data_IF_881214866180
#
_entry.id   IF_881214866180
#
_cell.length_a   1.000
_cell.length_b   1.000
_cell.length_c   1.000
_cell.angle_alpha   90.00
_cell.angle_beta   90.00
_cell.angle_gamma   90.00
#
_symmetry.space_group_name_H-M   'P 1'
#
loop_
_entity.id
_entity.type
_entity.pdbx_description
1 polymer ?
#
# COMPACT_ATOMS: atom_id res chain seq x y z
N UNK A 1 -27.04 12.55 -80.69
CA UNK A 1 -25.74 12.49 -80.43
C UNK A 1 -25.89 10.98 -79.52
N UNK A 2 -24.53 10.15 -80.05
CA UNK A 2 -24.51 8.62 -79.87
C UNK A 2 -24.13 8.56 -78.24
N UNK A 3 -24.76 7.73 -77.28
CA UNK A 3 -23.65 7.29 -76.64
C UNK A 3 -24.17 5.52 -76.97
N UNK A 4 -22.76 4.73 -76.37
CA UNK A 4 -22.52 3.51 -77.16
C UNK A 4 -22.56 2.75 -75.53
N UNK A 5 -23.55 1.55 -75.84
CA UNK A 5 -22.77 0.29 -75.94
C UNK A 5 -22.32 -0.34 -74.39
N UNK A 6 -22.63 -1.52 -73.92
CA UNK A 6 -22.31 -2.88 -73.37
C UNK A 6 -22.16 -2.70 -72.12
N UNK A 7 -22.54 -3.54 -71.50
CA UNK A 7 -22.75 -5.30 -70.99
C UNK A 7 -21.15 -5.44 -70.36
N UNK A 8 -21.76 -5.78 -68.62
CA UNK A 8 -20.70 -7.05 -68.28
C UNK A 8 -21.89 -7.11 -66.64
N UNK A 9 -22.12 -8.32 -66.37
CA UNK A 9 -21.87 -9.56 -66.04
C UNK A 9 -21.39 -9.86 -65.02
N UNK A 10 -22.18 -10.42 -63.88
CA UNK A 10 -22.32 -11.44 -62.73
C UNK A 10 -21.56 -11.12 -61.98
N UNK A 11 -21.36 -11.37 -60.50
CA UNK A 11 -20.87 -12.23 -59.78
C UNK A 11 -22.05 -12.13 -58.36
N UNK A 12 -22.56 -13.17 -58.56
CA UNK A 12 -23.79 -13.27 -56.74
C UNK A 12 -21.78 -13.78 -55.76
N UNK A 13 -22.03 -12.83 -54.93
CA UNK A 13 -21.09 -13.09 -53.91
C UNK A 13 -21.96 -14.00 -52.80
N UNK A 14 -21.91 -15.40 -52.49
CA UNK A 14 -22.76 -15.69 -50.75
C UNK A 14 -21.90 -15.56 -49.83
N UNK A 15 -22.40 -14.42 -49.38
CA UNK A 15 -21.68 -14.19 -47.86
C UNK A 15 -22.07 -15.30 -46.99
N UNK A 16 -21.12 -15.70 -46.61
CA UNK A 16 -20.76 -17.10 -45.52
C UNK A 16 -20.81 -16.16 -44.35
N UNK A 17 -22.20 -16.14 -43.59
CA UNK A 17 -22.13 -15.93 -42.15
C UNK A 17 -21.64 -16.66 -41.29
N UNK A 18 -19.83 -16.70 -41.25
CA UNK A 18 -19.83 -16.64 -39.49
C UNK A 18 -20.09 -16.32 -38.83
N UNK A 19 -20.67 -17.28 -38.08
CA UNK A 19 -21.49 -17.16 -36.76
C UNK A 19 -19.95 -17.27 -35.43
N UNK A 20 -19.51 -15.87 -35.42
CA UNK A 20 -19.06 -15.39 -34.32
C UNK A 20 -19.80 -15.55 -33.16
N UNK A 21 -19.26 -16.69 -32.41
CA UNK A 21 -20.06 -17.09 -31.42
C UNK A 21 -19.70 -16.05 -30.14
N UNK A 22 -20.42 -14.89 -29.80
CA UNK A 22 -19.67 -13.87 -29.06
C UNK A 22 -19.39 -14.83 -27.60
N UNK A 23 -18.06 -15.76 -27.41
CA UNK A 23 -18.14 -15.70 -25.89
C UNK A 23 -17.74 -14.72 -25.09
N UNK A 24 -18.81 -14.70 -23.90
CA UNK A 24 -17.99 -13.67 -23.29
C UNK A 24 -16.93 -13.45 -22.51
N UNK A 25 -16.04 -12.48 -23.13
CA UNK A 25 -14.84 -11.88 -22.50
C UNK A 25 -15.51 -11.90 -20.80
N UNK A 26 -15.67 -12.54 -20.15
CA UNK A 26 -15.67 -12.67 -18.37
C UNK A 26 -13.91 -12.55 -18.27
N UNK A 27 -13.52 -11.91 -18.57
CA UNK A 27 -11.47 -11.20 -17.80
C UNK A 27 -11.94 -9.51 -17.47
N UNK A 28 -13.29 -9.01 -16.50
CA UNK A 28 -12.95 -8.09 -15.69
C UNK A 28 -12.67 -8.65 -14.42
N UNK A 29 -11.31 -9.26 -14.02
CA UNK A 29 -11.38 -9.29 -12.67
C UNK A 29 -11.73 -8.31 -11.85
N UNK A 30 -12.96 -8.58 -11.04
CA UNK A 30 -13.43 -7.49 -9.85
C UNK A 30 -11.88 -6.50 -9.47
N UNK A 31 -12.09 -5.60 -9.67
CA UNK A 31 -11.44 -4.28 -8.92
C UNK A 31 -10.83 -4.50 -7.90
N UNK A 32 -9.76 -4.97 -7.99
CA UNK A 32 -9.26 -5.27 -6.37
C UNK A 32 -9.57 -4.13 -5.21
N UNK A 33 -10.16 -4.60 -4.74
CA UNK A 33 -10.74 -2.85 -3.69
C UNK A 33 -9.46 -2.51 -3.09
N UNK A 34 -8.89 -1.44 -3.63
CA UNK A 34 -7.98 -0.54 -2.70
C UNK A 34 -8.31 -0.51 -1.45
N UNK A 35 -7.49 -0.67 -0.56
CA UNK A 35 -7.89 -0.76 1.12
C UNK A 35 -7.73 1.00 1.06
N UNK A 36 -9.10 1.57 1.60
CA UNK A 36 -8.81 2.98 2.31
C UNK A 36 -8.36 2.99 3.42
N UNK A 37 -6.49 3.40 3.73
CA UNK A 37 -6.12 3.79 4.25
C UNK A 37 -6.18 5.16 5.00
N UNK A 38 -6.84 5.53 5.69
CA UNK A 38 -6.98 6.63 6.69
C UNK A 38 -5.75 7.15 7.54
N UNK A 39 -4.99 8.24 6.74
CA UNK A 39 -3.79 8.71 7.24
C UNK A 39 -4.20 10.00 8.01
N UNK A 40 -4.02 10.45 9.46
CA UNK A 40 -4.02 11.57 10.57
C UNK A 40 -3.18 11.57 11.34
N UNK A 41 -2.94 12.96 11.64
CA UNK A 41 -1.83 13.11 12.75
C UNK A 41 -2.73 13.70 14.55
N UNK A 42 -2.04 13.03 15.39
CA UNK A 42 -2.75 13.72 16.45
C UNK A 42 -3.16 15.34 16.55
N UNK A 43 -2.00 15.73 16.18
CA UNK A 43 -1.83 17.42 15.91
C UNK A 43 -2.77 17.77 14.73
N UNK A 44 -3.61 17.22 14.05
CA UNK A 44 -4.70 17.65 12.82
C UNK A 44 -3.57 17.76 11.89
N UNK A 45 -2.91 17.67 11.41
CA UNK A 45 -1.78 18.16 10.29
C UNK A 45 -3.08 16.31 9.56
N UNK A 46 -2.68 16.65 7.96
CA UNK A 46 -3.32 15.73 6.89
C UNK A 46 -2.40 15.07 5.94
N UNK A 47 -1.04 15.33 6.35
CA UNK A 47 0.32 15.05 5.46
C UNK A 47 0.37 13.94 5.27
N UNK A 48 0.57 13.48 4.11
CA UNK A 48 0.95 12.26 3.60
C UNK A 48 2.47 11.97 3.75
N UNK A 49 3.05 13.03 4.71
CA UNK A 49 4.62 13.04 4.63
C UNK A 49 4.86 13.59 6.36
N UNK A 50 6.17 13.21 6.61
CA UNK A 50 6.32 14.09 7.90
C UNK A 50 8.26 13.88 7.94
N UNK A 51 8.43 15.00 8.61
CA UNK A 51 10.00 15.49 8.59
C UNK A 51 10.28 15.16 10.06
N UNK A 52 11.09 14.56 10.60
CA UNK A 52 11.90 14.76 12.04
C UNK A 52 13.25 14.88 11.63
N UNK A 53 13.49 16.28 12.43
CA UNK A 53 14.88 16.57 12.89
C UNK A 53 15.74 15.94 14.13
N UNK A 54 16.97 15.29 13.80
CA UNK A 54 17.74 14.95 14.84
C UNK A 54 17.23 16.10 15.89
N UNK A 55 17.97 17.20 15.75
CA UNK A 55 17.84 18.32 16.45
C UNK A 55 16.63 18.92 17.57
N UNK A 56 15.63 17.85 17.10
CA UNK A 56 13.94 17.98 17.56
C UNK A 56 13.98 17.03 19.03
N UNK A 57 14.71 16.00 19.30
CA UNK A 57 14.86 14.75 19.79
C UNK A 57 16.15 14.69 21.07
N UNK A 58 16.71 14.42 21.77
CA UNK A 58 17.35 13.65 22.80
C UNK A 58 17.98 12.21 22.52
N UNK A 59 16.91 11.58 22.37
CA UNK A 59 17.17 10.28 21.76
C UNK A 59 15.73 9.88 20.67
N UNK A 60 15.95 8.91 19.79
CA UNK A 60 15.30 8.52 18.54
C UNK A 60 13.64 7.63 19.46
N UNK A 61 13.74 7.27 21.05
CA UNK A 61 12.87 6.59 21.55
C UNK A 61 11.70 8.31 21.69
N UNK A 62 11.92 9.11 22.35
CA UNK A 62 11.38 10.48 22.25
C UNK A 62 10.75 10.84 21.08
N UNK A 63 11.03 10.13 19.87
CA UNK A 63 10.25 10.17 18.41
C UNK A 63 8.56 9.83 18.39
N UNK A 64 8.11 10.72 18.03
CA UNK A 64 6.48 10.33 17.53
C UNK A 64 6.27 9.29 17.37
N UNK A 65 5.38 8.07 17.52
CA UNK A 65 5.22 6.36 17.36
C UNK A 65 3.71 6.61 16.26
N UNK A 66 4.34 5.74 15.30
CA UNK A 66 3.12 5.68 14.23
C UNK A 66 2.28 4.30 14.87
N UNK A 67 0.87 4.92 15.67
CA UNK A 67 0.03 4.07 15.96
C UNK A 67 -1.00 3.71 14.87
N UNK A 68 -0.94 2.44 14.52
CA UNK A 68 -2.45 1.56 13.99
C UNK A 68 -3.45 1.42 14.84
N UNK A 69 -4.24 1.80 14.66
CA UNK A 69 -5.79 1.09 14.73
C UNK A 69 -6.37 0.49 14.05
N UNK A 70 -6.73 -0.66 14.57
CA UNK A 70 -7.38 -1.79 13.81
C UNK A 70 -9.01 -2.18 14.31
N UNK A 71 -10.16 -1.95 13.44
CA UNK A 71 -11.26 -1.99 13.56
C UNK A 71 -12.02 -3.55 13.16
N UNK A 72 -12.73 -4.73 13.39
CA UNK A 72 -12.99 -4.50 15.13
C UNK A 72 -12.05 -4.99 15.94
N UNK A 73 -11.76 -5.05 17.48
CA UNK A 73 -10.62 -5.08 18.14
C UNK A 73 -11.00 -7.16 17.98
N UNK A 74 -9.75 -7.36 18.15
CA UNK A 74 -9.93 -8.99 18.04
C UNK A 74 -8.43 -9.27 18.85
N UNK A 75 -8.52 -10.94 19.25
CA UNK A 75 -7.35 -11.08 19.60
C UNK A 75 -5.82 -10.73 18.66
N UNK A 76 -4.84 -10.13 19.23
CA UNK A 76 -4.01 -9.63 18.09
C UNK A 76 -3.11 -9.66 16.66
N UNK A 77 -3.71 -9.27 16.19
CA UNK A 77 -3.72 -8.59 14.76
C UNK A 77 -1.51 -8.67 14.32
N UNK A 78 -1.40 -9.13 13.76
CA UNK A 78 0.01 -9.00 12.91
C UNK A 78 0.04 -7.96 12.02
N UNK A 79 0.89 -6.46 12.27
CA UNK A 79 1.34 -5.48 11.79
C UNK A 79 2.73 -5.60 11.16
N UNK A 80 2.77 -5.36 10.07
CA UNK A 80 4.31 -5.04 9.13
C UNK A 80 4.21 -4.29 8.68
N UNK A 81 5.47 -3.38 9.38
CA UNK A 81 5.86 -2.11 8.62
C UNK A 81 6.90 -2.71 7.41
N UNK A 82 6.54 -2.16 6.33
CA UNK A 82 7.70 -2.43 5.37
C UNK A 82 8.15 -1.32 5.05
N UNK A 83 9.71 -1.28 4.95
CA UNK A 83 10.19 -0.01 3.97
C UNK A 83 10.53 -0.43 2.89
N UNK A 84 10.40 0.63 1.89
CA UNK A 84 10.74 0.09 0.41
C UNK A 84 12.21 0.21 0.18
N UNK A 85 13.06 -0.66 -0.16
CA UNK A 85 14.57 -0.62 -0.76
C UNK A 85 14.76 0.17 -1.83
N UNK A 86 15.12 1.30 -2.30
CA UNK A 86 15.71 1.69 -3.43
C UNK A 86 16.47 0.93 -4.46
N UNK A 87 17.51 0.59 -3.90
CA UNK A 87 18.15 -0.45 -4.40
C UNK A 87 17.57 -1.73 -5.12
N UNK A 88 17.17 -2.22 -4.55
CA UNK A 88 16.60 -3.53 -4.92
C UNK A 88 15.13 -3.48 -5.50
N UNK A 89 14.45 -2.07 -5.47
CA UNK A 89 13.44 -2.04 -5.74
C UNK A 89 12.01 -2.75 -5.32
N UNK A 90 12.45 -2.81 -3.72
CA UNK A 90 11.27 -3.86 -3.21
C UNK A 90 11.02 -3.52 -1.83
N UNK A 91 9.99 -4.04 -1.28
CA UNK A 91 9.62 -3.83 -0.18
C UNK A 91 9.94 -5.04 0.95
N UNK A 92 11.10 -4.54 1.81
CA UNK A 92 11.30 -5.18 2.63
C UNK A 92 10.86 -5.00 4.34
N UNK A 93 10.72 -5.74 5.19
CA UNK A 93 9.59 -6.28 6.48
C UNK A 93 10.99 -5.26 7.27
N UNK A 94 10.96 -4.46 7.91
CA UNK A 94 11.28 -3.40 9.05
C UNK A 94 11.38 -3.62 9.60
N UNK A 95 9.95 -3.77 10.55
CA UNK A 95 9.17 -4.49 11.57
C UNK A 95 8.10 -4.79 11.59
N UNK A 96 7.54 -5.86 12.52
CA UNK A 96 6.38 -6.78 12.65
C UNK A 96 6.06 -7.07 14.30
N UNK A 97 4.89 -6.38 14.31
CA UNK A 97 4.30 -6.26 15.90
C UNK A 97 3.27 -6.67 16.13
N UNK A 98 2.19 -6.71 16.89
CA UNK A 98 0.90 -7.32 17.25
C UNK A 98 0.12 -6.02 17.78
N UNK A 99 -1.13 -5.82 17.59
CA UNK A 99 -1.99 -5.24 18.14
C UNK A 99 -2.43 -5.73 19.57
N UNK A 100 -2.60 -4.60 20.77
CA UNK A 100 -2.75 -5.17 21.85
C UNK A 100 -4.40 -5.66 21.98
N UNK A 101 -4.82 -5.47 23.61
CA UNK A 101 -6.49 -5.75 23.51
C UNK A 101 -7.42 -5.01 23.01
N UNK A 102 -6.98 -3.86 23.20
CA UNK A 102 -7.38 -2.88 22.29
C UNK A 102 -7.36 -2.73 20.45
N UNK A 103 -6.91 -3.36 20.06
CA UNK A 103 -6.92 -3.17 19.06
C UNK A 103 -5.79 -2.14 18.26
N UNK A 104 -4.58 -1.75 19.04
CA UNK A 104 -4.03 -0.79 19.19
C UNK A 104 -2.25 -1.20 18.95
N UNK A 105 -1.54 -0.90 17.65
CA UNK A 105 -0.17 -1.04 17.91
C UNK A 105 0.75 -0.24 17.75
N UNK A 106 1.38 0.19 18.68
CA UNK A 106 2.43 1.19 18.58
C UNK A 106 3.96 1.05 18.08
N UNK A 107 4.40 1.84 16.75
CA UNK A 107 5.55 1.73 16.15
C UNK A 107 6.46 2.82 16.16
N UNK A 108 7.41 2.56 16.28
CA UNK A 108 8.76 3.47 16.23
C UNK A 108 9.38 3.22 15.07
N UNK A 109 8.88 4.96 14.06
CA UNK A 109 9.67 4.60 13.00
C UNK A 109 11.29 4.77 12.67
N UNK A 110 12.48 3.71 12.22
CA UNK A 110 13.69 4.32 12.95
C UNK A 110 13.78 5.46 11.98
N UNK A 111 14.26 6.08 12.45
CA UNK A 111 15.39 7.31 11.62
C UNK A 111 16.54 7.00 11.16
N UNK A 112 17.04 5.95 11.47
CA UNK A 112 19.19 6.07 11.17
C UNK A 112 19.15 5.23 10.39
N UNK A 113 20.50 5.10 9.39
CA UNK A 113 20.48 4.86 8.49
C UNK A 113 21.03 3.56 8.64
N UNK A 114 21.08 2.40 7.58
CA UNK A 114 20.71 1.15 7.87
C UNK A 114 22.97 0.90 8.05
N UNK A 115 23.13 -0.19 8.38
CA UNK A 115 24.22 -0.81 8.38
C UNK A 115 25.48 -0.83 6.94
N UNK A 116 24.67 -0.62 5.98
CA UNK A 116 25.03 -0.40 4.33
C UNK A 116 25.49 1.13 4.17
N UNK A 117 24.80 1.83 4.83
CA UNK A 117 25.31 3.70 4.66
C UNK A 117 26.88 4.02 4.75
N UNK A 118 27.14 4.88 4.02
CA UNK A 118 28.13 5.48 5.10
C UNK A 118 28.22 5.67 5.59
N UNK A 119 27.20 5.93 6.85
CA UNK A 119 27.42 6.66 8.16
C UNK A 119 26.73 5.60 9.26
N UNK A 120 26.31 4.41 9.15
CA UNK A 120 25.66 3.15 9.72
C UNK A 120 25.55 3.98 11.48
N UNK A 121 23.95 4.04 11.66
CA UNK A 121 23.60 4.78 12.88
C UNK A 121 23.30 5.87 13.11
N UNK A 122 23.74 6.87 12.18
CA UNK A 122 23.19 8.50 12.17
C UNK A 122 21.67 8.22 11.43
N UNK A 123 21.22 9.73 11.78
CA UNK A 123 20.23 10.14 11.01
C UNK A 123 20.08 10.36 9.64
N UNK A 124 19.26 10.06 9.17
CA UNK A 124 19.39 10.05 7.32
C UNK A 124 18.97 10.87 7.11
N UNK A 125 19.37 11.26 6.05
CA UNK A 125 19.04 12.71 5.21
C UNK A 125 18.49 12.70 3.86
N UNK A 126 17.72 11.83 4.16
CA UNK A 126 16.86 11.33 2.95
C UNK A 126 15.31 11.19 3.13
N UNK A 127 14.48 11.10 2.33
CA UNK A 127 13.13 10.69 2.44
C UNK A 127 13.01 8.86 2.15
N UNK A 128 12.53 8.50 3.47
CA UNK A 128 11.95 6.76 3.54
C UNK A 128 10.23 6.15 3.09
N UNK A 129 10.63 5.99 2.13
CA UNK A 129 8.94 5.30 1.77
C UNK A 129 8.53 4.26 2.92
N UNK A 130 7.36 3.62 3.57
CA UNK A 130 6.77 2.84 4.43
C UNK A 130 5.36 2.19 3.22
N UNK A 131 5.38 1.40 4.33
CA UNK A 131 3.87 0.92 4.12
C UNK A 131 3.75 -0.24 5.01
N UNK A 132 2.06 0.02 5.46
CA UNK A 132 1.65 -0.76 6.57
C UNK A 132 1.20 -2.34 6.01
N UNK A 133 0.73 -3.21 6.91
CA UNK A 133 0.74 -4.39 6.14
C UNK A 133 -0.10 -4.85 7.61
N UNK A 134 -1.63 -5.00 7.50
CA UNK A 134 -2.14 -5.33 8.84
C UNK A 134 -2.86 -7.21 7.90
N UNK A 135 -2.31 -8.22 9.10
CA UNK A 135 -2.64 -9.23 8.36
C UNK A 135 -3.91 -10.08 9.14
N UNK A 136 -4.58 -10.75 8.85
CA UNK A 136 -5.55 -11.68 9.88
C UNK A 136 -5.35 -12.55 10.36
N UNK A 137 -5.82 -12.39 11.64
CA UNK A 137 -5.75 -13.38 12.28
C UNK A 137 -6.09 -15.09 12.15
N UNK A 138 -5.21 -16.20 11.81
CA UNK A 138 -5.97 -17.36 11.46
C UNK A 138 -4.72 -17.69 10.56
N UNK A 139 -5.17 -19.22 10.07
CA UNK A 139 -3.97 -19.62 9.45
C UNK A 139 -4.58 -19.57 7.83
N UNK A 140 -5.41 -18.77 7.47
CA UNK A 140 -5.74 -18.40 6.42
C UNK A 140 -4.97 -17.77 5.55
N UNK A 141 -4.47 -17.32 4.61
CA UNK A 141 -4.41 -16.57 3.65
C UNK A 141 -4.28 -15.65 2.81
N UNK A 142 -3.20 -14.85 2.83
CA UNK A 142 -3.38 -13.29 2.84
C UNK A 142 -4.10 -12.51 2.15
N UNK A 143 -5.91 -12.57 2.45
CA UNK A 143 -6.43 -11.42 2.56
C UNK A 143 -6.77 -9.83 2.93
N UNK A 144 -5.94 -8.92 2.17
CA UNK A 144 -6.78 -7.99 2.30
C UNK A 144 -7.37 -7.48 3.79
N UNK A 145 -6.67 -7.00 4.57
CA UNK A 145 -6.95 -6.66 6.06
C UNK A 145 -8.35 -5.73 6.14
N UNK A 146 -9.56 -5.51 6.45
CA UNK A 146 -10.09 -4.32 7.22
C UNK A 146 -9.10 -2.99 7.09
N UNK A 147 -10.33 -1.65 6.92
CA UNK A 147 -9.58 -0.78 7.49
C UNK A 147 -8.63 -0.16 8.44
N UNK A 148 -7.83 0.15 8.34
CA UNK A 148 -7.41 0.73 9.99
C UNK A 148 -6.45 2.35 9.95
N UNK A 149 -6.80 2.91 10.87
CA UNK A 149 -6.11 4.11 11.07
C UNK A 149 -4.82 4.36 11.36
N UNK A 150 -4.29 5.14 10.59
CA UNK A 150 -2.60 5.70 11.07
C UNK A 150 -2.31 6.97 11.75
N UNK A 151 -2.03 6.39 12.82
CA UNK A 151 -1.96 8.29 13.16
C UNK A 151 -0.36 8.53 13.99
N UNK A 152 0.56 8.96 13.16
CA UNK A 152 1.36 9.58 14.51
C UNK A 152 1.18 10.33 15.90
N UNK A 153 1.28 9.35 17.06
CA UNK A 153 1.35 9.79 18.42
C UNK A 153 2.63 10.80 18.98
N UNK A 154 2.20 11.22 20.04
CA UNK A 154 3.63 11.69 20.78
C UNK A 154 3.72 10.41 21.70
N UNK A 155 5.82 10.63 21.63
CA UNK A 155 6.23 9.42 22.47
C UNK A 155 5.94 9.57 24.05
N UNK A 156 4.96 8.42 24.78
CA UNK A 156 4.37 8.89 25.93
C UNK A 156 5.49 7.99 27.14
N UNK A 157 6.10 8.89 27.54
CA UNK A 157 6.92 8.42 28.79
C UNK A 157 6.25 7.40 29.59
N UNK A 158 6.86 6.33 29.64
CA UNK A 158 6.40 4.91 30.44
C UNK A 158 5.93 3.72 30.06
N UNK A 159 6.01 3.60 28.52
CA UNK A 159 5.88 2.50 27.79
C UNK A 159 6.48 1.29 27.36
N UNK A 160 7.47 0.98 28.33
CA UNK A 160 8.38 -0.14 28.19
C UNK A 160 8.15 -1.41 28.68
#
# INVERSE_FOLDING_TARGET
MKLKNKIIGLLSFALIAVGLSSVPASALGTPKVQQVVSWGWEDGADKKHRDFSEDDYDDITEMPRLQVTVSPTSVGRRIVLEKFDEYTQNWVQELATRTDARGVAKILVNPLCDEYSDTPGAWCDHDVSYRIRVLKSGTQKALLSKTFIATFVASEEGDF
#
